data_IF_941545987809
#
_entry.id   IF_941545987809
#
_cell.length_a   1.000
_cell.length_b   1.000
_cell.length_c   1.000
_cell.angle_alpha   90.00
_cell.angle_beta   90.00
_cell.angle_gamma   90.00
#
_symmetry.space_group_name_H-M   'P 1'
#
loop_
_entity.id
_entity.type
_entity.pdbx_description
1 polymer ?
#
# COMPACT_ATOMS: atom_id res chain seq x y z
N UNK A 1 -14.10 -9.39 -36.24
CA UNK A 1 -13.83 -7.91 -35.09
C UNK A 1 -13.83 -8.24 -33.55
N UNK A 2 -15.03 -8.49 -33.23
CA UNK A 2 -15.37 -8.78 -31.70
C UNK A 2 -14.38 -10.32 -31.41
N UNK A 3 -14.06 -10.94 -32.25
CA UNK A 3 -13.09 -12.14 -32.13
C UNK A 3 -11.80 -11.34 -31.08
N UNK A 4 -11.22 -10.87 -32.08
CA UNK A 4 -10.28 -10.00 -31.94
C UNK A 4 -9.84 -9.02 -31.01
N UNK A 5 -10.49 -8.14 -30.93
CA UNK A 5 -10.95 -7.56 -29.34
C UNK A 5 -11.05 -8.27 -28.36
N UNK A 6 -11.57 -9.64 -28.15
CA UNK A 6 -12.30 -10.35 -27.02
C UNK A 6 -10.37 -10.82 -26.74
N UNK A 7 -9.53 -11.39 -27.75
CA UNK A 7 -8.12 -11.82 -27.70
C UNK A 7 -7.42 -10.34 -27.35
N UNK A 8 -7.56 -9.35 -27.39
CA UNK A 8 -6.96 -8.60 -27.08
C UNK A 8 -7.04 -8.45 -25.50
N UNK A 9 -8.55 -8.15 -25.38
CA UNK A 9 -8.47 -7.95 -23.65
C UNK A 9 -8.18 -9.38 -23.19
N UNK A 10 -8.09 -10.36 -23.47
CA UNK A 10 -7.29 -11.54 -22.71
C UNK A 10 -6.20 -11.82 -22.70
N UNK A 11 -5.78 -11.38 -23.65
CA UNK A 11 -3.78 -11.07 -23.92
C UNK A 11 -3.75 -10.09 -22.82
N UNK A 12 -4.80 -9.07 -23.14
CA UNK A 12 -4.00 -7.58 -21.80
C UNK A 12 -4.65 -7.98 -20.50
N UNK A 13 -5.52 -8.68 -19.95
CA UNK A 13 -5.70 -9.16 -18.77
C UNK A 13 -4.63 -10.17 -18.18
N UNK A 14 -4.06 -11.09 -19.24
CA UNK A 14 -2.67 -12.52 -18.57
C UNK A 14 -1.87 -11.18 -18.66
N UNK A 15 -0.96 -10.60 -19.54
CA UNK A 15 -0.40 -9.50 -19.48
C UNK A 15 -0.08 -9.02 -17.60
N UNK A 16 -1.48 -8.57 -17.21
CA UNK A 16 -1.43 -7.27 -15.84
C UNK A 16 -1.70 -8.43 -14.92
N UNK A 17 -2.52 -9.07 -15.13
CA UNK A 17 -1.78 -10.43 -14.08
C UNK A 17 -0.66 -11.43 -13.83
N UNK A 18 -0.27 -11.54 -15.06
CA UNK A 18 1.44 -12.49 -14.98
C UNK A 18 2.58 -11.91 -14.85
N UNK A 19 2.59 -10.74 -14.40
CA UNK A 19 3.42 -10.08 -13.94
C UNK A 19 4.63 -10.42 -13.16
N UNK A 20 5.76 -10.19 -12.89
CA UNK A 20 6.68 -10.99 -11.92
C UNK A 20 6.12 -10.24 -11.18
N UNK A 21 6.43 -9.17 -10.68
CA UNK A 21 6.12 -8.89 -9.43
C UNK A 21 4.37 -9.28 -8.69
N UNK A 22 3.28 -9.56 -9.16
CA UNK A 22 2.40 -10.52 -8.76
C UNK A 22 2.86 -11.57 -8.21
N UNK A 23 3.32 -11.98 -9.16
CA UNK A 23 3.97 -13.92 -8.97
C UNK A 23 4.61 -13.97 -7.55
N UNK A 24 5.56 -13.10 -7.56
CA UNK A 24 6.17 -12.96 -6.43
C UNK A 24 5.44 -12.48 -5.15
N UNK A 25 4.29 -12.00 -4.99
CA UNK A 25 3.23 -11.30 -3.92
C UNK A 25 2.89 -12.74 -3.80
N UNK A 26 1.91 -13.72 -4.63
CA UNK A 26 1.64 -14.71 -4.48
C UNK A 26 2.93 -15.72 -3.56
N UNK A 27 4.41 -15.77 -3.88
CA UNK A 27 5.23 -16.72 -3.39
C UNK A 27 5.31 -16.18 -2.19
N UNK A 28 5.31 -14.82 -1.57
CA UNK A 28 5.16 -14.14 -0.50
C UNK A 28 4.01 -14.53 0.56
N UNK A 29 2.58 -14.83 -0.08
CA UNK A 29 1.69 -15.29 0.85
C UNK A 29 1.40 -16.29 0.66
N UNK A 30 2.16 -17.72 0.02
CA UNK A 30 2.13 -18.98 -0.33
C UNK A 30 3.07 -19.10 1.15
N UNK A 31 4.18 -18.47 1.47
CA UNK A 31 5.11 -18.55 2.50
C UNK A 31 4.29 -18.34 3.48
N UNK A 32 3.30 -17.16 3.98
CA UNK A 32 2.47 -16.95 5.11
C UNK A 32 1.99 -18.18 5.55
N UNK A 33 1.13 -18.12 4.61
CA UNK A 33 0.14 -19.53 4.80
C UNK A 33 0.75 -20.64 5.22
N UNK A 34 2.20 -20.92 4.44
CA UNK A 34 2.91 -22.17 4.59
C UNK A 34 3.27 -22.46 6.59
N UNK A 35 3.74 -21.39 6.96
CA UNK A 35 3.86 -21.47 7.87
C UNK A 35 2.85 -21.24 9.17
N UNK A 36 1.42 -20.33 9.04
CA UNK A 36 0.45 -20.57 9.31
C UNK A 36 0.00 -22.15 9.49
N UNK A 37 -0.04 -22.67 8.31
CA UNK A 37 -1.21 -24.09 8.07
C UNK A 37 -0.36 -25.40 8.29
N UNK A 38 1.27 -25.69 7.46
CA UNK A 38 1.84 -26.37 7.65
C UNK A 38 3.36 -26.49 8.17
N UNK A 39 3.54 -27.20 8.65
CA UNK A 39 5.08 -27.60 9.20
C UNK A 39 6.43 -26.49 7.97
N UNK A 40 6.86 -25.80 8.96
CA UNK A 40 7.44 -24.96 8.29
C UNK A 40 8.90 -25.86 6.83
N UNK A 41 8.47 -26.22 5.89
CA UNK A 41 9.33 -26.34 5.04
C UNK A 41 10.11 -25.42 4.28
N UNK A 42 10.90 -24.78 5.36
CA UNK A 42 12.09 -23.60 4.42
C UNK A 42 12.34 -24.25 3.56
N UNK A 43 11.46 -24.08 2.30
CA UNK A 43 11.86 -24.21 1.20
C UNK A 43 12.88 -22.58 0.72
N UNK A 44 14.73 -22.84 0.40
CA UNK A 44 14.92 -21.66 0.26
C UNK A 44 14.70 -20.68 -0.63
N UNK A 45 13.44 -21.42 -1.77
CA UNK A 45 13.46 -20.92 -2.81
C UNK A 45 12.26 -19.56 -2.21
N UNK A 46 11.44 -19.48 -1.88
CA UNK A 46 10.76 -18.71 -0.62
C UNK A 46 11.24 -17.55 -0.27
N UNK A 47 12.60 -18.16 0.45
CA UNK A 47 13.20 -16.91 1.26
C UNK A 47 14.25 -16.17 0.11
N UNK A 48 14.38 -16.32 -0.71
CA UNK A 48 15.08 -15.54 -1.70
C UNK A 48 13.92 -14.78 -2.37
N UNK A 49 12.85 -15.08 -2.65
CA UNK A 49 12.00 -14.68 -3.28
C UNK A 49 11.86 -12.96 -2.33
N UNK A 50 11.66 -13.63 -0.96
CA UNK A 50 11.29 -12.40 0.13
C UNK A 50 12.40 -11.91 0.04
N UNK A 51 13.56 -11.94 0.28
CA UNK A 51 15.11 -11.20 0.06
C UNK A 51 15.02 -10.17 -0.91
N UNK A 52 14.68 -10.78 -2.04
CA UNK A 52 14.82 -9.96 -3.72
C UNK A 52 13.16 -8.78 -3.15
N UNK A 53 12.54 -9.64 -2.53
CA UNK A 53 11.35 -8.06 -2.39
C UNK A 53 11.41 -7.39 -1.56
N UNK A 54 12.29 -7.34 0.10
CA UNK A 54 12.07 -7.04 1.10
C UNK A 54 13.40 -6.59 1.56
N UNK A 55 14.57 -6.51 0.68
CA UNK A 55 15.85 -6.20 0.70
C UNK A 55 16.26 -5.56 2.18
N UNK A 56 15.87 -4.54 2.93
CA UNK A 56 16.70 -4.19 3.72
C UNK A 56 15.73 -3.40 5.09
N UNK A 57 14.59 -3.67 4.31
CA UNK A 57 13.30 -3.91 5.34
C UNK A 57 13.05 -4.76 6.19
N UNK A 58 13.85 -6.12 6.31
CA UNK A 58 13.31 -7.07 7.27
C UNK A 58 14.66 -8.12 7.52
N UNK A 59 14.80 -8.54 8.50
CA UNK A 59 16.26 -9.55 8.57
C UNK A 59 15.54 -11.17 8.78
N UNK A 60 16.30 -11.55 7.32
CA UNK A 60 15.80 -12.68 7.01
C UNK A 60 16.16 -14.07 7.98
N UNK A 61 17.32 -13.62 8.75
CA UNK A 61 17.71 -14.73 9.58
C UNK A 61 17.25 -14.56 10.20
N UNK A 62 16.56 -13.70 10.97
CA UNK A 62 15.29 -13.85 12.31
C UNK A 62 14.11 -14.23 11.91
N UNK A 63 13.61 -13.49 10.75
CA UNK A 63 12.44 -14.16 10.38
C UNK A 63 12.56 -15.75 10.06
N UNK A 64 13.55 -16.72 9.76
CA UNK A 64 13.55 -17.98 9.54
C UNK A 64 13.08 -18.49 11.21
N UNK A 65 14.21 -18.12 11.97
CA UNK A 65 14.03 -18.17 13.45
C UNK A 65 12.48 -18.10 14.07
N UNK A 66 11.93 -16.92 13.87
CA UNK A 66 10.81 -16.74 14.02
C UNK A 66 9.45 -17.49 13.28
N UNK A 67 9.61 -17.98 11.75
CA UNK A 67 8.91 -18.94 11.25
C UNK A 67 9.06 -20.37 11.94
N UNK A 68 10.34 -20.89 12.29
CA UNK A 68 9.79 -21.99 13.04
C UNK A 68 9.60 -22.11 14.31
N UNK A 69 9.23 -21.16 15.25
CA UNK A 69 8.36 -20.90 16.47
C UNK A 69 6.99 -20.73 16.36
N UNK A 70 6.67 -19.88 15.14
CA UNK A 70 5.62 -19.24 14.93
C UNK A 70 4.64 -20.76 15.13
N UNK A 71 5.54 -21.80 13.39
CA UNK A 71 4.84 -22.84 12.99
C UNK A 71 4.20 -23.60 14.60
N UNK A 72 5.50 -23.71 16.07
CA UNK A 72 4.98 -24.13 16.80
C UNK A 72 3.86 -23.90 17.53
N UNK A 73 4.24 -22.53 17.95
CA UNK A 73 3.23 -21.56 17.98
C UNK A 73 1.24 -22.17 18.14
N UNK A 74 1.45 -22.19 16.68
CA UNK A 74 0.37 -21.85 15.49
C UNK A 74 -0.37 -23.46 15.95
N UNK A 75 0.56 -24.60 15.58
CA UNK A 75 0.23 -25.82 16.35
C UNK A 75 -0.34 -26.13 17.28
N UNK A 76 0.08 -25.34 18.70
CA UNK A 76 -0.57 -25.17 20.25
C UNK A 76 -1.94 -24.27 20.31
N UNK A 77 -2.05 -23.19 19.78
CA UNK A 77 -2.84 -22.38 19.39
C UNK A 77 -4.23 -22.93 18.68
N UNK A 78 -3.58 -23.37 17.53
CA UNK A 78 -5.07 -24.25 16.64
C UNK A 78 -5.50 -25.67 17.27
N UNK A 79 -4.84 -26.72 18.07
CA UNK A 79 -5.52 -27.50 18.30
C UNK A 79 -6.46 -26.78 19.85
N UNK A 80 -6.34 -25.75 20.55
CA UNK A 80 -7.19 -25.53 21.18
C UNK A 80 -8.34 -24.27 20.94
N UNK A 81 -8.28 -24.16 19.44
CA UNK A 81 -9.17 -23.13 18.91
C UNK A 81 -9.38 -23.41 17.45
N UNK A 82 -10.08 -24.91 17.03
CA UNK A 82 -9.84 -24.95 15.62
C UNK A 82 -10.05 -23.73 14.33
N UNK A 83 -9.17 -22.85 14.33
CA UNK A 83 -9.29 -21.94 13.12
C UNK A 83 -8.07 -22.13 12.20
N UNK A 84 -8.75 -22.57 10.91
CA UNK A 84 -7.88 -22.66 9.90
C UNK A 84 -7.66 -21.07 9.26
N UNK A 85 -6.19 -20.84 9.21
CA UNK A 85 -5.88 -19.42 8.88
C UNK A 85 -6.34 -19.14 7.02
N UNK A 86 -7.86 -19.14 6.56
CA UNK A 86 -7.89 -18.94 5.04
C UNK A 86 -7.24 -17.82 4.30
N UNK A 87 -7.56 -16.63 5.07
CA UNK A 87 -7.60 -15.40 4.53
C UNK A 87 -6.38 -14.45 5.67
N UNK A 88 -5.58 -13.92 5.30
CA UNK A 88 -4.77 -12.78 5.96
C UNK A 88 -5.41 -11.24 5.83
N UNK A 89 -6.81 -11.10 6.60
CA UNK A 89 -7.56 -9.84 6.93
C UNK A 89 -7.45 -9.33 7.35
N UNK A 90 -6.73 -9.27 8.70
CA UNK A 90 -6.81 -8.43 9.95
C UNK A 90 -5.58 -8.96 10.41
N UNK A 91 -4.45 -8.01 11.19
CA UNK A 91 -3.62 -8.23 12.05
C UNK A 91 -4.01 -9.02 13.21
N UNK A 92 -4.96 -8.23 13.49
CA UNK A 92 -5.53 -8.49 14.87
C UNK A 92 -6.02 -10.27 14.84
N UNK A 93 -6.11 -10.90 13.77
CA UNK A 93 -6.86 -12.44 13.88
C UNK A 93 -5.07 -13.28 14.04
N UNK A 94 -3.86 -12.58 13.65
CA UNK A 94 -3.17 -13.70 14.11
C UNK A 94 -2.26 -13.73 15.36
N UNK A 95 -2.64 -12.38 16.31
CA UNK A 95 -2.15 -12.32 17.73
C UNK A 95 -1.94 -11.33 18.03
N UNK A 96 -2.76 -10.63 19.22
CA UNK A 96 -2.02 -9.78 19.87
C UNK A 96 -1.15 -9.93 20.71
N UNK A 97 -1.20 -11.28 20.90
CA UNK A 97 -0.20 -11.57 22.11
C UNK A 97 1.04 -12.05 21.15
N UNK A 98 1.37 -11.94 19.08
CA UNK A 98 2.38 -12.35 18.82
C UNK A 98 3.27 -11.08 18.66
N UNK A 99 2.99 -9.47 18.73
CA UNK A 99 3.23 -8.52 17.79
C UNK A 99 5.01 -8.26 18.79
N UNK A 100 5.26 -8.52 19.68
CA UNK A 100 6.33 -8.16 20.79
C UNK A 100 7.46 -9.62 20.26
N UNK A 101 6.74 -10.95 20.41
CA UNK A 101 7.65 -11.80 19.89
C UNK A 101 7.92 -12.03 18.41
N UNK A 102 7.14 -11.59 17.51
CA UNK A 102 7.48 -11.77 16.40
C UNK A 102 7.78 -10.66 15.30
N UNK A 103 8.31 -10.45 15.90
CA UNK A 103 8.76 -8.48 14.84
C UNK A 103 9.22 -8.70 13.46
N UNK A 104 9.46 -9.40 13.00
CA UNK A 104 10.18 -9.19 11.52
C UNK A 104 8.65 -9.97 10.93
N UNK A 105 8.01 -10.97 11.48
CA UNK A 105 6.76 -11.88 10.63
C UNK A 105 6.16 -10.88 10.63
N UNK A 106 5.28 -9.95 12.26
CA UNK A 106 4.34 -8.63 11.82
C UNK A 106 4.97 -7.58 10.38
N UNK A 107 6.16 -7.34 10.19
CA UNK A 107 6.66 -6.45 9.42
C UNK A 107 6.50 -7.11 8.16
N UNK A 108 6.58 -7.84 7.69
CA UNK A 108 5.96 -8.94 6.46
C UNK A 108 4.75 -9.04 6.46
N UNK A 109 3.72 -9.03 7.13
CA UNK A 109 2.68 -9.23 6.96
C UNK A 109 1.80 -7.79 7.14
N UNK A 110 2.65 -6.30 7.40
CA UNK A 110 2.33 -5.05 7.52
C UNK A 110 2.50 -4.94 6.09
N UNK A 111 4.10 -5.08 5.36
CA UNK A 111 4.11 -4.87 4.06
C UNK A 111 3.68 -5.48 2.88
N UNK A 112 3.18 -6.58 3.02
CA UNK A 112 2.48 -7.49 2.26
C UNK A 112 1.09 -6.86 1.82
N UNK A 113 0.40 -6.16 2.89
CA UNK A 113 -0.55 -5.52 3.58
C UNK A 113 -1.13 -4.31 2.98
N UNK A 114 -0.03 -3.82 3.14
CA UNK A 114 0.75 -1.85 2.13
C UNK A 114 0.71 -2.30 0.70
N UNK A 115 0.94 -3.16 0.23
CA UNK A 115 1.00 -3.63 -1.62
C UNK A 115 -0.42 -3.01 -1.92
N UNK A 116 -0.47 -2.03 -2.86
CA UNK A 116 -1.81 -2.10 -3.78
C UNK A 116 -1.62 -3.43 -4.82
N UNK A 117 -2.36 -4.65 -4.84
CA UNK A 117 -2.01 -5.38 -5.07
C UNK A 117 -3.42 -4.29 -6.15
N UNK A 118 -4.47 -4.05 -5.98
CA UNK A 118 -5.21 -3.30 -7.32
C UNK A 118 -5.17 -2.01 -7.34
N UNK A 119 -4.99 -2.02 -8.69
CA UNK A 119 -5.14 -0.75 -9.10
C UNK A 119 -6.20 0.45 -8.96
N UNK A 120 -6.82 -0.12 -8.22
CA UNK A 120 -8.29 0.70 -8.01
C UNK A 120 -7.66 2.19 -7.13
N UNK A 121 -5.97 2.09 -6.41
CA UNK A 121 -5.41 3.67 -6.33
C UNK A 121 -5.32 4.39 -7.03
N UNK A 122 -4.43 3.51 -8.77
CA UNK A 122 -4.26 4.48 -9.64
C UNK A 122 -5.25 4.82 -10.12
N UNK A 123 -6.34 4.20 -10.26
CA UNK A 123 -7.75 5.03 -11.03
C UNK A 123 -8.38 5.82 -10.28
N UNK A 124 -8.02 5.87 -8.88
CA UNK A 124 -9.21 6.69 -8.01
C UNK A 124 -7.98 7.82 -8.26
N UNK A 125 -6.65 7.97 -8.20
CA UNK A 125 -5.94 9.07 -8.77
C UNK A 125 -5.60 9.59 -10.12
N UNK A 126 -6.08 8.34 -10.95
CA UNK A 126 -6.19 9.34 -12.77
C UNK A 126 -7.61 9.65 -13.13
N UNK A 127 -8.56 9.32 -12.43
CA UNK A 127 -10.33 9.58 -11.93
C UNK A 127 -10.24 11.57 -10.97
N UNK A 128 -9.31 11.50 -10.36
CA UNK A 128 -9.05 12.63 -9.52
C UNK A 128 -8.01 13.73 -10.68
N UNK A 129 -7.07 13.19 -11.39
CA UNK A 129 -6.33 13.78 -12.13
C UNK A 129 -7.32 14.73 -13.43
N UNK A 130 -8.15 13.93 -13.63
CA UNK A 130 -9.34 14.21 -15.35
C UNK A 130 -10.09 15.76 -14.28
N UNK A 131 -10.43 15.77 -12.99
CA UNK A 131 -11.12 16.37 -12.53
C UNK A 131 -10.43 17.31 -11.91
N UNK A 132 -8.94 17.15 -12.01
CA UNK A 132 -8.15 18.47 -11.54
C UNK A 132 -8.00 19.18 -13.38
N UNK A 133 -7.60 18.49 -14.14
CA UNK A 133 -6.58 18.46 -15.80
C UNK A 133 -7.81 18.35 -15.95
N UNK A 134 -8.69 18.87 -16.52
CA UNK A 134 -9.71 18.30 -17.89
C UNK A 134 -9.63 19.09 -19.31
N UNK A 135 -10.14 18.71 -20.44
CA UNK A 135 -10.12 19.21 -21.46
C UNK A 135 -9.65 21.21 -21.59
N UNK A 136 -10.66 21.64 -20.91
CA UNK A 136 -10.26 23.09 -21.03
C UNK A 136 -9.23 23.86 -20.04
N UNK A 137 -8.79 23.16 -19.22
CA UNK A 137 -7.45 22.87 -18.08
C UNK A 137 -6.31 22.45 -18.69
N UNK A 138 -6.02 22.68 -20.19
CA UNK A 138 -5.04 21.56 -20.43
C UNK A 138 -3.59 22.50 -20.33
N UNK A 139 -3.87 23.95 -20.26
CA UNK A 139 -2.74 25.00 -20.26
C UNK A 139 -1.70 25.11 -19.09
N UNK A 140 -2.08 24.01 -17.84
CA UNK A 140 -1.30 24.21 -16.61
C UNK A 140 -0.05 23.58 -16.43
N UNK A 141 0.80 24.18 -16.13
CA UNK A 141 2.78 23.87 -15.70
C UNK A 141 1.93 22.42 -14.61
N UNK A 142 3.07 21.29 -14.90
CA UNK A 142 3.22 20.38 -14.17
C UNK A 142 3.39 20.63 -12.61
N UNK A 143 3.97 21.62 -12.32
CA UNK A 143 4.07 22.32 -10.65
C UNK A 143 2.82 23.03 -10.15
N UNK A 144 2.21 23.44 -10.70
CA UNK A 144 1.01 23.52 -10.77
C UNK A 144 -0.48 22.66 -10.60
N UNK A 145 -0.18 21.41 -11.19
CA UNK A 145 -1.00 20.01 -11.53
C UNK A 145 -0.54 19.57 -10.45
N UNK A 146 0.81 19.47 -9.63
CA UNK A 146 1.05 18.78 -8.83
C UNK A 146 0.73 19.25 -6.78
N UNK A 147 0.35 20.60 -6.95
CA UNK A 147 -0.17 21.53 -5.74
C UNK A 147 -1.80 21.37 -5.58
N UNK A 148 -2.42 21.42 -7.02
CA UNK A 148 -3.81 20.90 -7.20
C UNK A 148 -4.21 19.84 -6.73
N UNK A 149 -3.67 18.72 -7.20
CA UNK A 149 -3.61 17.47 -7.12
C UNK A 149 -3.70 16.83 -5.66
N UNK A 150 -2.49 17.46 -5.00
CA UNK A 150 -2.45 17.42 -3.28
C UNK A 150 -3.51 17.99 -2.98
N UNK A 151 -3.84 19.10 -2.85
CA UNK A 151 -4.90 19.71 -2.28
C UNK A 151 -6.12 19.20 -2.53
N UNK A 152 -6.47 18.42 -3.59
CA UNK A 152 -7.45 17.96 -4.07
C UNK A 152 -7.57 16.20 -3.08
N UNK A 153 -6.70 15.78 -3.06
CA UNK A 153 -6.03 14.40 -2.74
C UNK A 153 -6.37 14.55 -1.28
N UNK A 154 -5.81 15.61 -0.34
CA UNK A 154 -5.75 15.86 1.12
C UNK A 154 -6.82 16.83 1.54
N UNK A 155 -8.39 16.91 0.67
CA UNK A 155 -9.08 17.99 0.63
C UNK A 155 -9.44 18.07 2.29
N UNK A 156 -9.58 17.03 3.09
CA UNK A 156 -10.22 17.11 4.54
C UNK A 156 -9.12 17.47 5.75
N UNK A 157 -7.82 17.49 5.14
CA UNK A 157 -6.76 18.26 6.05
C UNK A 157 -6.77 19.18 5.88
N UNK A 158 -6.71 19.57 4.29
CA UNK A 158 -6.99 21.13 4.16
C UNK A 158 -8.20 22.17 4.84
N UNK A 159 -9.32 21.42 4.77
CA UNK A 159 -10.62 21.69 5.61
C UNK A 159 -10.42 22.67 7.17
N UNK A 160 -9.24 21.61 7.59
CA UNK A 160 -9.13 21.65 8.95
C UNK A 160 -8.10 23.00 9.57
N UNK A 161 -7.58 23.40 7.93
CA UNK A 161 -6.26 24.32 8.26
C UNK A 161 -7.21 26.01 8.42
N UNK A 162 -6.89 26.70 9.25
CA UNK A 162 -7.03 27.99 9.31
C UNK A 162 -6.75 28.81 7.91
N UNK A 163 -7.91 29.42 7.65
CA UNK A 163 -7.56 30.17 6.39
C UNK A 163 -7.55 31.32 6.47
N UNK A 164 -7.75 31.77 8.07
CA UNK A 164 -7.08 33.10 8.25
C UNK A 164 -5.45 32.94 8.28
N UNK A 165 -4.81 32.53 8.78
CA UNK A 165 -3.39 31.95 9.13
C UNK A 165 -2.84 32.13 7.70
N UNK A 166 -3.36 31.21 6.61
CA UNK A 166 -3.11 31.25 5.28
C UNK A 166 -2.93 32.81 4.55
N UNK A 167 -4.63 33.47 4.82
CA UNK A 167 -4.58 34.31 4.23
C UNK A 167 -3.46 35.92 5.12
N UNK A 168 -3.51 35.62 6.31
CA UNK A 168 -2.36 36.08 6.50
C UNK A 168 -0.79 36.23 6.13
N UNK A 169 -0.70 35.09 6.18
CA UNK A 169 0.86 34.56 5.35
C UNK A 169 0.91 34.95 3.99
N UNK A 170 -0.45 34.79 3.00
CA UNK A 170 -0.33 35.37 1.41
C UNK A 170 -0.56 37.15 1.33
N UNK A 171 -0.72 37.65 2.45
CA UNK A 171 -0.89 39.05 2.33
C UNK A 171 0.86 39.45 2.37
N UNK A 172 1.45 38.82 3.88
CA UNK A 172 2.89 39.20 4.41
C UNK A 172 3.98 39.30 3.40
N UNK A 173 3.32 38.31 2.61
CA UNK A 173 4.58 37.75 1.74
C UNK A 173 4.85 38.82 0.05
N UNK A 174 3.81 39.65 0.01
CA UNK A 174 4.45 41.14 -0.86
C UNK A 174 3.59 42.23 -0.29
N UNK A 175 4.71 43.64 -0.25
CA UNK A 175 4.32 44.68 -0.16
C UNK A 175 2.92 45.45 -0.37
N UNK A 176 2.68 44.61 -1.59
CA UNK A 176 1.37 45.41 -2.40
C UNK A 176 0.08 44.56 -2.31
N UNK A 177 0.74 43.15 -2.11
CA UNK A 177 -0.51 43.17 -1.14
C UNK A 177 -1.12 43.10 -0.22
N UNK A 178 0.00 43.45 0.81
CA UNK A 178 -0.55 44.27 2.02
C UNK A 178 -0.90 45.26 2.30
N UNK A 179 -0.54 46.28 0.90
CA UNK A 179 -1.42 47.71 0.75
C UNK A 179 -2.57 47.39 0.53
N UNK A 180 -2.86 46.66 -0.61
CA UNK A 180 -4.51 46.37 -1.02
C UNK A 180 -5.15 46.07 0.21
N UNK A 181 -4.63 44.61 0.71
CA UNK A 181 -5.38 44.03 1.64
C UNK A 181 -5.23 44.04 2.80
N UNK A 182 -4.82 45.44 3.74
CA UNK A 182 -4.91 45.92 4.72
C UNK A 182 -5.92 45.24 5.83
N UNK A 183 -6.94 46.14 4.84
CA UNK A 183 -8.69 46.04 5.59
C UNK A 183 -9.69 44.97 5.20
N UNK A 184 -9.23 43.96 5.13
CA UNK A 184 -9.62 42.61 5.13
C UNK A 184 -9.16 41.65 6.19
N UNK A 185 -8.16 41.77 6.65
CA UNK A 185 -7.84 40.82 8.51
C UNK A 185 -8.28 41.72 9.11
#
# INVERSE_FOLDING_TARGET
QYVETLEIIINMLQTRFTQKNFKMLCEVENFILNISNKSPDGSNDYIKTIMDFCHDDIDIERLKSEAFMISDFFKVVINTNQMKIKLITKISTVCEIGQQMFQEFDKLIRLYLTIPITTATSERAFSALNRVKNTLRNSMTQSRLNHCLLAHIYKEKLDKIDRNQIMSTFISSNEQRQALFRLML
#
